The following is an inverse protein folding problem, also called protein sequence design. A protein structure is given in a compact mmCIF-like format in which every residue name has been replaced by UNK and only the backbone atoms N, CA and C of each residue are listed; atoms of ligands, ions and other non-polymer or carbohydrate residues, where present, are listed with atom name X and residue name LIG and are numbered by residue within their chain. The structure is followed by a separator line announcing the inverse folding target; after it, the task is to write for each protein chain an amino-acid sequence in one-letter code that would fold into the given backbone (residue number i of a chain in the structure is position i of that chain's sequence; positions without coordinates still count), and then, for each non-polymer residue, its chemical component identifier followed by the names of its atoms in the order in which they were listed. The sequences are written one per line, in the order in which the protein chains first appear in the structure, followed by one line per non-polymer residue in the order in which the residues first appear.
data_IF_926641932418
#
_entry.id   IF_926641932418
#
_cell.length_a   1.000
_cell.length_b   1.000
_cell.length_c   1.000
_cell.angle_alpha   90.00
_cell.angle_beta   90.00
_cell.angle_gamma   90.00
#
_symmetry.space_group_name_H-M   'P 1'
#
loop_
_entity.id
_entity.type
_entity.pdbx_description
1 polymer ?
#
# COMPACT_ATOMS: atom_id res chain seq x y z
N UNK A 1 17.68 16.05 23.16
CA UNK A 1 18.08 15.64 21.88
C UNK A 1 18.01 14.43 21.40
N UNK A 2 17.07 13.73 21.36
CA UNK A 2 17.60 12.39 21.20
C UNK A 2 18.56 12.17 19.47
N UNK A 3 19.67 11.50 19.85
CA UNK A 3 20.45 11.25 18.80
C UNK A 3 19.65 10.48 17.62
N UNK A 4 19.40 10.87 16.60
CA UNK A 4 19.74 10.68 15.25
C UNK A 4 20.20 9.88 15.14
N UNK A 5 20.23 8.54 15.50
CA UNK A 5 21.31 7.32 14.98
C UNK A 5 20.91 7.78 13.20
N UNK A 6 21.85 7.35 12.34
CA UNK A 6 22.04 7.32 10.99
C UNK A 6 21.27 6.19 10.65
N UNK A 7 20.19 6.50 10.36
CA UNK A 7 19.33 4.54 9.62
C UNK A 7 20.43 4.58 8.62
N UNK A 8 21.44 3.71 9.20
CA UNK A 8 22.16 2.65 8.28
C UNK A 8 20.79 2.27 7.21
N UNK A 9 21.03 2.62 5.67
CA UNK A 9 20.50 2.02 4.69
C UNK A 9 20.82 0.55 4.40
N UNK A 10 19.19 0.25 5.11
CA UNK A 10 19.61 -1.27 4.78
C UNK A 10 19.21 -1.53 3.40
N UNK A 11 19.59 -2.90 2.60
CA UNK A 11 18.74 -3.08 1.66
C UNK A 11 18.56 -4.78 1.62
N UNK A 12 17.49 -5.23 1.16
CA UNK A 12 16.81 -6.45 0.84
C UNK A 12 16.85 -7.14 -0.79
N UNK A 13 16.68 -7.75 -0.25
CA UNK A 13 16.78 -9.21 -1.93
C UNK A 13 15.31 -8.85 -2.20
N UNK A 14 15.22 -9.00 -3.59
CA UNK A 14 13.72 -9.24 -3.99
C UNK A 14 12.65 -10.13 -3.41
N UNK A 15 13.82 -11.49 -3.61
CA UNK A 15 13.19 -13.08 -2.50
C UNK A 15 12.70 -12.26 -0.90
N UNK A 16 13.20 -11.68 -0.33
CA UNK A 16 12.97 -11.58 1.24
C UNK A 16 11.84 -10.26 1.14
N UNK A 17 11.98 -9.26 0.19
CA UNK A 17 10.66 -8.39 -0.24
C UNK A 17 9.11 -9.72 -0.59
N UNK A 18 9.60 -10.06 -1.22
CA UNK A 18 8.56 -10.99 -2.09
C UNK A 18 7.66 -11.75 -0.75
N UNK A 19 8.48 -12.54 -0.01
CA UNK A 19 8.10 -13.33 1.42
C UNK A 19 7.02 -12.57 2.45
N UNK A 20 7.62 -11.06 2.33
CA UNK A 20 7.04 -9.72 3.88
C UNK A 20 6.04 -9.37 2.96
N UNK A 21 6.00 -9.43 1.46
CA UNK A 21 4.36 -8.87 1.07
C UNK A 21 3.99 -10.25 0.54
N UNK A 22 4.26 -11.62 0.56
CA UNK A 22 3.33 -12.84 0.16
C UNK A 22 2.84 -12.50 -1.05
N UNK A 23 3.36 -11.97 -2.23
CA UNK A 23 3.74 -12.01 -3.52
C UNK A 23 4.85 -12.62 -4.15
N UNK A 24 5.14 -12.36 -5.52
CA UNK A 24 6.06 -13.05 -6.60
C UNK A 24 6.81 -12.35 -6.76
N UNK A 25 8.04 -12.83 -6.88
CA UNK A 25 9.46 -12.01 -6.91
C UNK A 25 9.19 -11.25 -8.19
N UNK A 26 8.85 -11.59 -9.09
CA UNK A 26 8.62 -11.03 -10.79
C UNK A 26 7.98 -9.53 -10.35
N UNK A 27 6.71 -10.06 -9.74
CA UNK A 27 5.85 -8.81 -9.05
C UNK A 27 6.79 -8.09 -8.21
N UNK A 28 7.77 -8.30 -7.50
CA UNK A 28 8.39 -7.09 -6.70
C UNK A 28 9.49 -6.68 -8.04
N UNK A 29 9.83 -7.27 -8.61
CA UNK A 29 10.78 -6.67 -9.91
C UNK A 29 9.61 -5.81 -10.38
N UNK A 30 8.55 -5.86 -10.98
CA UNK A 30 7.69 -4.86 -11.71
C UNK A 30 7.39 -3.65 -10.68
N UNK A 31 7.35 -4.16 -9.57
CA UNK A 31 7.23 -2.83 -8.43
C UNK A 31 8.28 -1.66 -8.91
N UNK A 32 9.58 -2.20 -8.85
CA UNK A 32 10.35 -1.69 -9.05
C UNK A 32 10.94 -1.02 -10.49
N UNK A 33 10.21 -1.81 -11.42
CA UNK A 33 10.13 -0.95 -12.75
C UNK A 33 9.20 0.22 -12.68
N UNK A 34 8.00 -0.18 -12.36
CA UNK A 34 6.93 0.81 -12.15
C UNK A 34 7.35 1.99 -11.32
N UNK A 35 8.67 2.74 -10.46
CA UNK A 35 9.14 3.49 -9.98
C UNK A 35 8.57 3.20 -8.65
N UNK A 36 7.79 2.33 -7.63
CA UNK A 36 7.20 1.72 -6.69
C UNK A 36 7.86 1.87 -5.36
N UNK A 37 8.40 0.93 -5.99
CA UNK A 37 9.93 0.51 -4.84
C UNK A 37 11.28 0.98 -5.73
N UNK A 38 12.30 1.37 -4.96
CA UNK A 38 13.50 1.70 -5.12
C UNK A 38 14.68 1.07 -4.53
N UNK A 39 15.04 0.43 -6.59
CA UNK A 39 16.23 -1.03 -6.35
C UNK A 39 17.28 -0.33 -7.21
N UNK A 40 17.88 -1.07 -7.48
CA UNK A 40 19.43 -1.44 -8.40
C UNK A 40 20.12 -2.54 -7.90
N UNK A 41 20.90 -2.62 -8.85
CA UNK A 41 21.80 -3.89 -8.99
C UNK A 41 23.16 -3.61 -8.78
N UNK A 42 23.60 -4.01 -7.73
CA UNK A 42 24.89 -4.24 -6.96
C UNK A 42 25.55 -5.42 -6.90
N UNK A 43 27.00 -4.91 -7.41
CA UNK A 43 27.99 -6.37 -7.47
C UNK A 43 28.18 -6.76 -8.80
N UNK A 44 28.98 -7.50 -8.57
CA UNK A 44 29.20 -9.21 -9.51
C UNK A 44 29.11 -10.42 -9.23
N UNK A 45 28.33 -11.23 -9.68
CA UNK A 45 27.60 -10.96 -10.78
C UNK A 45 26.49 -9.83 -10.20
N UNK A 46 25.78 -9.12 -10.87
CA UNK A 46 24.48 -7.73 -10.47
C UNK A 46 23.99 -8.20 -10.01
N UNK A 47 23.19 -8.58 -8.63
CA UNK A 47 21.99 -8.71 -8.11
C UNK A 47 21.18 -7.14 -7.61
N UNK A 48 20.39 -7.60 -7.59
CA UNK A 48 19.20 -6.76 -7.34
C UNK A 48 18.93 -6.81 -6.02
N UNK A 49 19.16 -5.29 -5.56
CA UNK A 49 18.94 -4.91 -4.03
C UNK A 49 17.22 -3.65 -3.48
N UNK A 50 16.65 -3.61 -2.99
CA UNK A 50 15.91 -3.15 -2.85
C UNK A 50 15.66 -2.61 -1.35
N UNK A 51 15.75 -0.68 -1.24
CA UNK A 51 15.71 0.17 0.05
C UNK A 51 14.51 -0.31 1.05
N UNK A 52 15.27 -1.17 1.95
CA UNK A 52 14.27 -1.22 2.97
C UNK A 52 13.16 0.18 3.72
N UNK A 53 14.01 1.07 3.57
CA UNK A 53 12.94 2.79 3.67
C UNK A 53 12.18 2.35 2.63
N UNK A 54 12.33 2.25 1.55
CA UNK A 54 11.20 2.42 0.23
C UNK A 54 10.10 1.09 0.13
N UNK A 55 10.75 -0.04 0.99
CA UNK A 55 9.33 -0.36 1.39
C UNK A 55 9.08 -0.42 2.09
N UNK A 56 9.15 0.17 3.57
CA UNK A 56 8.25 0.81 4.50
C UNK A 56 7.15 2.08 4.20
N UNK A 57 8.15 2.74 3.06
CA UNK A 57 7.03 4.39 2.71
C UNK A 57 6.11 3.62 1.66
N UNK A 58 6.07 2.41 1.19
CA UNK A 58 5.03 2.37 0.19
C UNK A 58 4.28 1.48 1.06
N UNK A 59 4.21 0.54 2.15
CA UNK A 59 3.43 -0.21 2.58
C UNK A 59 2.80 0.82 3.49
N UNK A 60 3.13 2.05 4.14
CA UNK A 60 2.60 3.39 4.36
C UNK A 60 1.52 4.01 3.57
N UNK A 61 1.65 3.96 2.23
CA UNK A 61 1.01 4.08 1.27
C UNK A 61 -0.28 3.89 1.49
N UNK A 62 0.05 2.51 0.85
CA UNK A 62 -1.21 1.22 0.54
C UNK A 62 -1.91 1.60 1.86
N UNK A 63 -1.10 1.06 3.08
CA UNK A 63 -2.40 1.09 4.27
C UNK A 63 -3.20 2.66 4.57
N UNK A 64 -2.66 4.14 4.16
CA UNK A 64 -3.48 4.77 3.81
C UNK A 64 -4.21 5.31 2.90
N UNK A 65 -4.18 4.66 1.68
CA UNK A 65 -5.15 4.36 0.68
C UNK A 65 -6.50 3.17 1.26
N UNK A 66 -6.03 1.97 1.82
CA UNK A 66 -7.03 1.03 2.79
C UNK A 66 -7.80 1.78 3.17
N UNK A 67 -7.15 2.73 4.27
CA UNK A 67 -7.95 3.28 5.77
C UNK A 67 -9.01 4.42 5.14
N UNK A 68 -8.32 5.58 3.63
CA UNK A 68 -9.46 5.59 2.76
C UNK A 68 -10.65 5.46 2.25
N UNK A 69 -10.35 3.98 1.74
CA UNK A 69 -11.68 3.14 1.43
C UNK A 69 -12.31 2.73 2.32
N UNK A 70 -11.90 2.05 3.73
CA UNK A 70 -12.70 1.68 4.97
C UNK A 70 -13.46 2.83 5.09
N UNK A 71 -12.66 4.02 5.42
CA UNK A 71 -13.73 5.43 5.71
C UNK A 71 -14.42 5.63 4.53
N UNK A 72 -14.29 5.41 3.20
CA UNK A 72 -15.53 5.72 2.19
C UNK A 72 -16.88 4.21 2.48
N UNK A 73 -16.29 3.08 2.47
CA UNK A 73 -17.25 2.31 2.91
C UNK A 73 -17.99 2.68 3.92
N UNK A 74 -18.03 2.94 5.07
CA UNK A 74 -18.81 3.52 5.97
C UNK A 74 -19.32 4.48 5.92
N UNK A 75 -18.59 5.30 5.00
CA UNK A 75 -19.79 6.98 4.94
C UNK A 75 -20.83 6.39 3.66
N UNK A 76 -20.74 5.39 2.71
CA UNK A 76 -21.40 4.83 2.07
C UNK A 76 -22.76 4.10 2.53
N UNK A 77 -21.90 3.54 3.68
CA UNK A 77 -23.40 2.73 4.20
C UNK A 77 -23.91 3.15 5.26
N UNK A 78 -23.19 4.68 6.02
CA UNK A 78 -24.49 5.37 6.61
C UNK A 78 -25.18 6.14 5.61
N UNK A 79 -25.00 6.39 4.01
CA UNK A 79 -25.71 7.44 3.47
C UNK A 79 -27.03 6.70 2.97
N UNK A 80 -28.15 6.37 3.74
CA UNK A 80 -29.25 5.95 3.39
C UNK A 80 -30.30 6.84 3.81
N UNK A 81 -30.17 7.88 3.05
CA UNK A 81 -31.42 8.51 3.51
C UNK A 81 -32.89 7.98 3.10
N UNK A 82 -33.66 7.55 3.86
CA UNK A 82 -34.99 7.96 3.42
C UNK A 82 -35.99 7.89 2.51
N UNK A 83 -35.41 6.25 1.35
CA UNK A 83 -36.39 6.01 -0.12
C UNK A 83 -37.90 4.89 0.82
N UNK A 84 -38.14 5.50 2.17
CA UNK A 84 -39.35 4.32 2.52
C UNK A 84 -40.57 5.64 3.19
N UNK A 85 -40.64 6.67 2.14
CA UNK A 85 -41.36 7.90 2.13
C UNK A 85 -42.83 7.76 0.76
N UNK A 86 -43.32 6.52 0.44
CA UNK A 86 -44.23 6.73 -0.35
C UNK A 86 -45.76 6.12 0.68
N UNK A 87 -46.75 6.91 0.97
CA UNK A 87 -47.74 6.82 0.92
C UNK A 87 -48.77 7.07 0.01
N UNK A 88 -48.38 5.79 -0.60
CA UNK A 88 -49.73 5.65 -1.60
C UNK A 88 -50.97 5.35 -0.82
N UNK A 89 -52.41 5.65 -1.13
CA UNK A 89 -53.66 5.68 -0.57
C UNK A 89 -54.64 7.21 -0.38
N UNK A 90 -55.51 7.20 -0.94
CA UNK A 90 -56.37 6.78 -1.54
C UNK A 90 -57.58 7.30 -1.94
N UNK A 91 -58.16 7.25 -3.09
CA UNK A 91 -59.20 8.62 -3.31
C UNK A 91 -60.00 8.24 -3.01
N UNK A 92 -61.27 9.63 -3.09
CA UNK A 92 -62.81 10.18 -3.53
C UNK A 92 -62.99 11.25 -3.34
#
# INVERSE_FOLDING_TARGET
MPDSTPSVRRFLAPAQVAELLSIEVDEVIELVYQGRLSGSKLGSPARWRIEETSLADYLAEQSEEARRMALWRQANEASFPEVWGAPFGHGS
#
